data_IF_876658367008
#
_entry.id   IF_876658367008
#
_cell.length_a   1.000
_cell.length_b   1.000
_cell.length_c   1.000
_cell.angle_alpha   90.00
_cell.angle_beta   90.00
_cell.angle_gamma   90.00
#
_symmetry.space_group_name_H-M   'P 1'
#
loop_
_entity.id
_entity.type
_entity.pdbx_description
1 polymer ?
#
# COMPACT_ATOMS: atom_id res chain seq x y z
N UNK A 1 -29.62 2.43 -7.34
CA UNK A 1 -28.17 3.78 -7.73
C UNK A 1 -27.26 2.89 -8.87
N UNK A 2 -26.66 3.61 -9.70
CA UNK A 2 -25.90 2.41 -10.70
C UNK A 2 -24.67 3.11 -10.34
N UNK A 3 -23.77 2.22 -9.64
CA UNK A 3 -22.41 2.37 -9.53
C UNK A 3 -21.56 2.96 -10.45
N UNK A 4 -20.85 3.95 -10.88
CA UNK A 4 -20.06 4.31 -11.87
C UNK A 4 -19.55 3.41 -12.20
N UNK A 5 -19.22 2.73 -13.90
CA UNK A 5 -18.39 2.10 -14.41
C UNK A 5 -16.79 1.49 -14.03
N UNK A 6 -16.58 2.55 -12.99
CA UNK A 6 -14.86 2.65 -13.10
C UNK A 6 -14.90 2.22 -10.81
N UNK A 7 -15.76 2.17 -10.47
CA UNK A 7 -15.92 1.84 -8.94
C UNK A 7 -16.62 0.21 -8.81
N UNK A 8 -15.52 -0.33 -7.44
CA UNK A 8 -16.04 -1.31 -7.06
C UNK A 8 -16.38 -1.60 -5.42
N UNK A 9 -16.98 -2.20 -5.10
CA UNK A 9 -17.31 -1.89 -3.24
C UNK A 9 -16.85 -3.79 -3.14
N UNK A 10 -15.72 -3.16 -2.39
CA UNK A 10 -15.10 -4.34 -1.46
C UNK A 10 -15.62 -4.54 0.07
N UNK A 11 -15.60 -5.44 0.50
CA UNK A 11 -15.35 -5.88 1.88
C UNK A 11 -14.26 -6.78 2.71
N UNK A 12 -14.01 -6.25 3.36
CA UNK A 12 -12.51 -6.97 4.56
C UNK A 12 -12.88 -7.07 5.42
N UNK A 13 -12.70 -8.11 6.46
CA UNK A 13 -12.79 -8.24 7.83
C UNK A 13 -11.59 -7.18 8.43
N UNK A 14 -12.52 -6.94 9.71
CA UNK A 14 -12.18 -6.27 10.64
C UNK A 14 -10.12 -5.89 10.94
N UNK A 15 -10.14 -7.02 10.91
CA UNK A 15 -8.00 -7.52 11.09
C UNK A 15 -7.30 -7.34 9.85
N UNK A 16 -7.99 -7.42 9.21
CA UNK A 16 -7.48 -7.01 7.21
C UNK A 16 -7.20 -5.46 6.89
N UNK A 17 -8.40 -4.98 7.91
CA UNK A 17 -8.45 -3.43 7.80
C UNK A 17 -7.45 -2.92 8.55
N UNK A 18 -7.00 -3.40 9.65
CA UNK A 18 -6.01 -2.90 10.71
C UNK A 18 -4.83 -2.93 10.32
N UNK A 19 -4.32 -4.71 9.57
CA UNK A 19 -3.46 -4.55 8.66
C UNK A 19 -2.96 -3.68 7.49
N UNK A 20 -4.03 -3.50 7.08
CA UNK A 20 -3.93 -2.51 5.67
C UNK A 20 -3.36 -0.70 6.36
N UNK A 21 -4.62 -0.30 7.41
CA UNK A 21 -3.70 0.67 8.09
C UNK A 21 -2.68 1.09 8.70
N UNK A 22 -1.88 -0.09 9.12
CA UNK A 22 -0.71 -0.07 9.47
C UNK A 22 0.46 -0.10 8.42
N UNK A 23 -0.11 -0.79 7.50
CA UNK A 23 0.82 -0.73 6.49
C UNK A 23 0.66 0.47 5.00
N UNK A 24 -0.10 0.94 5.91
CA UNK A 24 -0.25 2.75 5.10
C UNK A 24 0.67 3.56 6.03
N UNK A 25 0.57 3.61 7.49
CA UNK A 25 1.28 4.06 8.57
C UNK A 25 3.26 4.46 7.95
N UNK A 26 3.33 3.04 7.85
CA UNK A 26 4.33 2.72 7.43
C UNK A 26 5.17 3.90 5.92
N UNK A 27 4.30 3.29 4.63
CA UNK A 27 4.60 4.55 3.36
C UNK A 27 4.75 5.56 4.13
N UNK A 28 3.54 6.03 4.73
CA UNK A 28 2.99 7.58 5.10
C UNK A 28 4.77 8.22 5.75
N UNK A 29 4.53 7.25 6.80
CA UNK A 29 5.94 7.52 7.39
C UNK A 29 7.40 7.41 7.25
N UNK A 30 7.65 6.64 6.04
CA UNK A 30 8.88 6.78 5.48
C UNK A 30 9.10 7.88 4.21
N UNK A 31 8.19 8.33 3.52
CA UNK A 31 7.66 9.25 2.74
C UNK A 31 6.81 10.35 2.01
N UNK A 32 6.43 10.66 2.99
CA UNK A 32 4.67 11.48 2.57
C UNK A 32 4.76 12.41 1.60
N UNK A 33 6.08 13.10 0.68
CA UNK A 33 6.42 13.17 -0.50
C UNK A 33 6.41 12.17 -1.93
N UNK A 34 6.74 11.12 -0.99
CA UNK A 34 6.86 10.39 -1.96
C UNK A 34 5.06 10.18 -2.95
N UNK A 35 4.93 9.44 -4.20
CA UNK A 35 3.63 9.02 -4.81
C UNK A 35 3.29 7.89 -4.03
N UNK A 36 3.79 7.41 -3.61
CA UNK A 36 3.04 6.10 -2.72
C UNK A 36 3.13 6.02 -1.00
N UNK A 37 3.67 7.38 -0.79
CA UNK A 37 3.10 7.85 0.57
C UNK A 37 2.19 9.02 0.35
N UNK A 38 1.68 9.42 -0.35
CA UNK A 38 1.07 10.42 -0.47
C UNK A 38 -0.38 9.41 -1.19
N UNK A 39 0.16 8.04 -1.99
CA UNK A 39 -1.19 7.38 -2.19
C UNK A 39 -1.62 6.37 -1.11
N UNK A 40 -0.77 6.30 0.01
CA UNK A 40 -1.51 4.93 0.98
C UNK A 40 -2.07 6.63 2.38
N UNK A 41 -1.43 7.80 2.33
CA UNK A 41 -2.57 8.57 3.15
C UNK A 41 -3.70 8.80 2.63
N UNK A 42 -4.29 8.91 0.94
CA UNK A 42 -5.49 9.33 0.43
C UNK A 42 -6.28 7.88 0.66
N UNK A 43 -5.66 6.82 0.27
CA UNK A 43 -6.19 5.46 1.04
C UNK A 43 -6.89 5.41 2.25
N UNK A 44 -5.78 5.70 3.48
CA UNK A 44 -6.16 5.78 4.67
C UNK A 44 -7.23 6.55 5.10
N UNK A 45 -7.03 7.31 4.23
CA UNK A 45 -8.35 8.70 4.67
C UNK A 45 -9.71 8.32 3.86
N UNK A 46 -9.47 7.86 2.73
CA UNK A 46 -10.60 7.13 2.40
C UNK A 46 -11.54 6.36 3.05
N UNK A 47 -10.42 5.15 3.87
CA UNK A 47 -11.42 4.28 4.81
C UNK A 47 -12.02 4.80 5.70
N UNK A 48 -10.92 5.99 6.28
CA UNK A 48 -11.42 6.32 7.51
C UNK A 48 -12.94 7.05 7.24
N UNK A 49 -13.16 7.99 6.16
CA UNK A 49 -14.21 8.46 6.19
C UNK A 49 -15.48 7.75 5.34
N UNK A 50 -15.24 6.93 4.82
CA UNK A 50 -16.01 6.25 3.79
C UNK A 50 -16.13 5.02 4.23
N UNK A 51 -15.57 4.13 4.90
CA UNK A 51 -15.87 2.90 5.70
C UNK A 51 -16.68 2.82 6.33
N UNK A 52 -17.77 1.30 6.14
CA UNK A 52 -18.96 1.24 6.46
C UNK A 52 -18.81 -0.08 7.63
N UNK A 53 -18.89 -0.21 8.70
CA UNK A 53 -19.03 -1.78 9.56
C UNK A 53 -20.17 -2.07 9.62
N UNK A 54 -20.10 -3.61 9.50
CA UNK A 54 -21.08 -4.48 9.38
C UNK A 54 -20.80 -5.96 9.65
N UNK A 55 -21.78 -6.54 10.45
CA UNK A 55 -21.26 -8.00 11.08
C UNK A 55 -21.52 -8.80 9.43
N UNK A 56 -20.45 -10.10 9.56
CA UNK A 56 -20.70 -10.63 8.32
C UNK A 56 -20.20 -12.42 9.20
N UNK A 57 -20.45 -13.03 9.30
CA UNK A 57 -20.57 -14.55 9.76
C UNK A 57 -19.74 -14.33 11.16
N UNK A 58 -20.26 -13.73 11.95
CA UNK A 58 -19.69 -13.65 13.48
C UNK A 58 -18.47 -13.03 13.72
N UNK A 59 -18.16 -11.95 12.66
CA UNK A 59 -16.48 -11.29 12.66
C UNK A 59 -17.05 -9.58 12.16
N UNK A 60 -16.94 -8.71 12.67
CA UNK A 60 -16.78 -7.70 11.97
C UNK A 60 -16.24 -7.36 10.53
N UNK A 61 -16.77 -6.55 9.44
CA UNK A 61 -16.31 -6.16 8.27
C UNK A 61 -16.33 -4.55 7.74
N UNK A 62 -15.58 -4.41 7.10
CA UNK A 62 -16.07 -2.93 6.80
C UNK A 62 -15.82 -3.22 4.71
N UNK A 63 -16.89 -2.09 4.59
CA UNK A 63 -17.21 -1.99 3.16
C UNK A 63 -16.89 -0.77 2.49
N UNK A 64 -16.57 -0.59 1.76
CA UNK A 64 -15.68 0.77 1.17
C UNK A 64 -15.79 0.24 -0.19
N UNK A 65 -16.06 1.37 -0.89
CA UNK A 65 -15.61 1.74 -2.57
C UNK A 65 -15.03 2.51 -3.12
N UNK A 66 -14.09 1.77 -3.58
CA UNK A 66 -12.97 2.03 -4.44
C UNK A 66 -13.37 2.27 -5.97
N UNK A 67 -12.49 3.29 -6.02
CA UNK A 67 -12.42 4.00 -7.58
C UNK A 67 -11.00 2.89 -8.11
N UNK A 68 -11.12 2.58 -9.55
CA UNK A 68 -10.05 1.87 -9.90
C UNK A 68 -8.28 2.31 -9.68
N UNK A 69 -8.50 3.62 -10.14
CA UNK A 69 -7.40 3.89 -10.17
C UNK A 69 -6.84 3.78 -8.50
N UNK A 70 -7.70 4.04 -7.36
CA UNK A 70 -7.34 3.54 -6.01
C UNK A 70 -6.89 2.50 -5.62
N UNK A 71 -7.80 1.15 -6.18
CA UNK A 71 -7.41 -0.25 -6.26
C UNK A 71 -5.83 -0.24 -6.35
N UNK A 72 -5.95 0.23 -7.60
CA UNK A 72 -4.42 -0.01 -8.39
C UNK A 72 -3.35 0.47 -7.11
N UNK A 73 -3.66 1.41 -6.70
CA UNK A 73 -2.76 1.79 -5.66
C UNK A 73 -2.88 1.52 -4.22
N UNK A 74 -3.84 0.88 -4.13
CA UNK A 74 -3.95 -0.73 -2.53
C UNK A 74 -2.77 -1.82 -2.90
N UNK A 75 -3.27 -1.89 -4.31
CA UNK A 75 -1.96 -3.26 -5.06
C UNK A 75 -0.78 -3.49 -4.92
N UNK A 76 -0.62 -1.91 -5.41
CA UNK A 76 0.87 -1.55 -5.63
C UNK A 76 1.08 -1.52 -3.73
N UNK A 77 0.42 -1.10 -3.43
CA UNK A 77 1.57 -0.61 -1.83
C UNK A 77 1.23 -2.00 -1.26
N UNK A 78 0.41 -2.82 -1.19
CA UNK A 78 0.36 -4.20 -0.55
C UNK A 78 1.67 -5.10 -0.87
N UNK A 79 1.82 -4.97 -2.69
CA UNK A 79 2.55 -6.03 -3.33
C UNK A 79 4.16 -5.20 -2.60
N UNK A 80 4.54 -4.18 -2.62
CA UNK A 80 5.65 -3.84 -2.49
C UNK A 80 6.27 -3.99 -0.77
N UNK A 81 4.81 -3.88 0.07
CA UNK A 81 5.23 -4.60 1.55
C UNK A 81 5.47 -5.65 1.90
N UNK A 82 4.54 -6.77 1.11
CA UNK A 82 4.54 -8.19 0.91
C UNK A 82 6.07 -9.04 0.62
N UNK A 83 6.76 -7.92 -0.67
CA UNK A 83 7.88 -8.41 -0.94
C UNK A 83 9.03 -7.84 -0.35
N UNK A 84 8.87 -6.49 0.60
CA UNK A 84 9.88 -6.50 1.87
C UNK A 84 9.68 -7.21 2.77
N UNK A 85 8.74 -7.89 3.55
CA UNK A 85 8.50 -8.86 4.61
C UNK A 85 8.70 -10.46 3.88
N UNK A 86 8.46 -10.76 2.83
CA UNK A 86 9.01 -12.27 2.41
C UNK A 86 10.51 -11.95 1.95
N UNK A 87 11.04 -11.13 1.57
CA UNK A 87 12.48 -11.40 1.52
C UNK A 87 13.24 -11.23 2.94
N UNK A 88 14.28 -12.45 3.07
CA UNK A 88 15.09 -11.51 3.81
C UNK A 88 16.22 -10.88 3.12
N UNK A 89 16.31 -9.61 3.33
CA UNK A 89 16.91 -9.17 1.65
C UNK A 89 18.31 -7.80 2.42
N UNK A 90 19.57 -9.10 2.00
CA UNK A 90 20.77 -8.31 1.82
C UNK A 90 21.13 -7.85 0.77
N UNK A 91 22.46 -6.82 0.94
CA UNK A 91 22.98 -5.75 1.06
C UNK A 91 22.94 -5.54 -0.73
N UNK A 92 22.55 -4.16 -0.64
CA UNK A 92 23.02 -2.96 -2.51
C UNK A 92 23.83 -2.60 -1.86
N UNK A 93 24.58 -1.96 -0.97
CA UNK A 93 25.30 -1.09 -0.44
C UNK A 93 26.90 -1.65 -1.24
N UNK A 94 27.43 -2.95 -1.36
CA UNK A 94 28.60 -3.09 -1.86
C UNK A 94 28.83 -2.83 -3.85
N UNK A 95 27.67 -3.15 -4.26
CA UNK A 95 27.02 -2.55 -5.51
C UNK A 95 26.76 -0.74 -6.48
N UNK A 96 27.02 -0.31 -5.02
CA UNK A 96 26.43 1.42 -5.76
C UNK A 96 27.53 1.97 -5.23
N UNK A 97 28.95 1.80 -5.38
CA UNK A 97 30.50 2.56 -5.07
C UNK A 97 31.28 2.06 -5.72
N UNK A 98 32.34 0.85 -5.95
CA UNK A 98 33.57 1.21 -6.50
C UNK A 98 34.48 0.22 -7.81
N UNK A 99 33.33 -0.42 -8.57
CA UNK A 99 33.49 -0.81 -10.11
C UNK A 99 34.24 -0.17 -11.05
N UNK A 100 33.95 0.97 -11.82
CA UNK A 100 34.34 1.33 -12.82
C UNK A 100 34.97 2.95 -13.01
N UNK A 101 36.14 2.97 -11.53
CA UNK A 101 37.00 3.97 -11.81
C UNK A 101 38.36 3.25 -11.56
N UNK A 102 39.02 2.38 -11.78
CA UNK A 102 40.69 2.16 -12.30
C UNK A 102 40.55 0.95 -13.54
N UNK A 103 40.68 1.43 -14.64
CA UNK A 103 42.25 2.26 -14.62
C UNK A 103 41.27 3.50 -16.05
N UNK A 104 41.88 4.59 -15.96
CA UNK A 104 41.99 5.31 -17.56
C UNK A 104 43.72 4.91 -17.30
N UNK A 105 44.06 5.36 -18.49
CA UNK A 105 45.18 5.39 -19.26
C UNK A 105 46.48 5.95 -18.39
N UNK A 106 47.33 6.07 -18.14
CA UNK A 106 48.64 6.36 -17.82
C UNK A 106 49.98 5.66 -18.04
#
# INVERSE_FOLDING_TARGET
>A
MKTPGNTMVMYFPAEHVNGMMAVFDLFIQADQKNETGIAAAKLKEKILAHGRIFQFQDTDAVSIMFFESELRSLIQILSLFSFVVQENCPDYLPKIGNKKKAHSNQ
#
